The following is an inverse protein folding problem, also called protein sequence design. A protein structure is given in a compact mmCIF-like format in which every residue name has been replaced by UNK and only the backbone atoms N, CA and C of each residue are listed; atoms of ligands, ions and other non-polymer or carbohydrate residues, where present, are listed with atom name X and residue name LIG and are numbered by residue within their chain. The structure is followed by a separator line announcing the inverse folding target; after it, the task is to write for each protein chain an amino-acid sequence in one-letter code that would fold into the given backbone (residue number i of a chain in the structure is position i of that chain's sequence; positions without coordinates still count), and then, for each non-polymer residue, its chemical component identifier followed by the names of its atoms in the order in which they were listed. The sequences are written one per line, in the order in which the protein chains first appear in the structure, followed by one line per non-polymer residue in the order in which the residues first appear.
data_IF_888351070803
#
_entry.id   IF_888351070803
#
_cell.length_a   1.000
_cell.length_b   1.000
_cell.length_c   1.000
_cell.angle_alpha   90.00
_cell.angle_beta   90.00
_cell.angle_gamma   90.00
#
_symmetry.space_group_name_H-M   'P 1'
#
loop_
_entity.id
_entity.type
_entity.pdbx_description
1 polymer ?
#
# COMPACT_ATOMS: atom_id res chain seq x y z
N UNK A 1 21.95 17.32 11.62
CA UNK A 1 22.17 16.63 10.27
C UNK A 1 20.82 16.99 9.88
N UNK A 2 20.51 17.43 9.18
CA UNK A 2 19.55 17.48 8.15
C UNK A 2 19.27 16.56 6.83
N UNK A 3 18.93 15.40 7.30
CA UNK A 3 18.53 14.75 5.70
C UNK A 3 17.88 15.13 4.45
N UNK A 4 18.33 15.86 3.51
CA UNK A 4 17.67 16.29 2.48
C UNK A 4 17.38 14.90 1.87
N UNK A 5 15.98 14.61 1.64
CA UNK A 5 15.07 13.74 0.79
C UNK A 5 15.13 14.68 -0.62
N UNK A 6 16.20 14.52 -0.91
CA UNK A 6 15.95 15.08 -2.27
C UNK A 6 16.01 13.62 -3.68
N UNK A 7 14.40 13.43 -3.94
CA UNK A 7 13.87 12.60 -4.45
C UNK A 7 12.87 12.29 -4.48
N UNK A 8 11.50 11.92 -4.79
CA UNK A 8 9.99 11.32 -4.97
C UNK A 8 10.09 9.72 -4.69
N UNK A 9 10.77 8.94 -3.97
CA UNK A 9 11.18 7.75 -4.62
C UNK A 9 11.40 7.05 -2.71
N UNK A 10 10.67 6.27 -2.49
CA UNK A 10 10.71 5.52 -1.71
C UNK A 10 11.05 4.04 -1.93
N UNK A 11 12.62 3.61 -1.52
CA UNK A 11 13.04 2.53 -1.57
C UNK A 11 12.77 1.27 -1.05
N UNK A 12 13.20 0.29 -1.06
CA UNK A 12 12.64 -1.11 0.05
C UNK A 12 13.11 -0.79 1.42
N UNK A 13 14.30 -0.28 1.43
CA UNK A 13 14.42 -0.20 2.81
C UNK A 13 13.44 0.91 3.72
N UNK A 14 12.96 1.61 3.35
CA UNK A 14 12.26 3.10 3.82
C UNK A 14 10.69 2.42 4.54
N UNK A 15 10.91 0.56 3.99
CA UNK A 15 9.49 -0.09 4.87
C UNK A 15 9.95 -0.91 5.83
N UNK A 16 8.88 -0.98 6.69
CA UNK A 16 8.78 -1.57 8.00
C UNK A 16 8.92 -3.05 6.94
N UNK A 17 9.73 -4.08 7.52
CA UNK A 17 10.01 -5.43 7.59
C UNK A 17 8.47 -6.17 7.57
N UNK A 18 8.09 -5.88 8.54
CA UNK A 18 6.44 -6.73 9.01
C UNK A 18 5.73 -6.74 7.64
N UNK A 19 6.04 -5.39 6.24
CA UNK A 19 5.52 -5.88 5.11
C UNK A 19 5.62 -6.70 4.03
N UNK A 20 7.15 -7.14 4.29
CA UNK A 20 7.38 -7.86 3.47
C UNK A 20 7.46 -9.46 3.77
N UNK A 21 6.98 -9.37 5.18
CA UNK A 21 6.29 -11.19 5.20
C UNK A 21 4.89 -11.51 5.40
N UNK A 22 4.31 -10.85 4.99
CA UNK A 22 2.55 -11.10 4.62
C UNK A 22 2.10 -12.13 3.58
N UNK A 23 2.95 -12.57 2.57
CA UNK A 23 2.61 -13.35 1.91
C UNK A 23 2.03 -14.85 1.85
N UNK A 24 2.36 -15.44 2.98
CA UNK A 24 1.96 -16.58 3.48
C UNK A 24 1.39 -16.87 4.74
N UNK A 25 0.75 -15.60 5.07
CA UNK A 25 -0.60 -16.08 6.55
C UNK A 25 -1.64 -16.39 6.60
N UNK A 26 -2.23 -17.25 7.48
CA UNK A 26 -3.55 -17.67 6.89
C UNK A 26 -4.64 -16.62 7.05
N UNK A 27 -5.59 -16.51 5.81
CA UNK A 27 -6.75 -15.61 5.55
C UNK A 27 -7.21 -15.46 7.27
N UNK A 28 -7.16 -16.06 8.42
CA UNK A 28 -8.18 -15.88 9.44
C UNK A 28 -7.10 -15.18 10.85
N UNK A 29 -5.96 -15.73 10.42
CA UNK A 29 -5.10 -14.88 11.29
C UNK A 29 -5.08 -14.05 11.52
N UNK A 30 -4.68 -13.21 12.62
CA UNK A 30 -5.26 -11.30 12.55
C UNK A 30 -3.99 -11.00 11.44
N UNK A 31 -3.14 -11.05 11.34
CA UNK A 31 -2.68 -10.86 9.67
C UNK A 31 -2.94 -11.17 8.54
N UNK A 32 -3.73 -11.70 8.49
CA UNK A 32 -4.57 -12.37 7.16
C UNK A 32 -5.91 -11.62 6.98
N UNK A 33 -6.32 -11.42 8.35
CA UNK A 33 -7.49 -10.12 8.01
C UNK A 33 -6.96 -8.67 7.67
N UNK A 34 -6.21 -8.57 8.21
CA UNK A 34 -5.73 -7.25 8.18
C UNK A 34 -5.38 -6.79 6.60
N UNK A 35 -4.93 -7.68 5.99
CA UNK A 35 -4.63 -8.24 4.51
C UNK A 35 -5.31 -7.93 3.72
N UNK A 36 -6.55 -8.71 4.06
CA UNK A 36 -7.79 -9.06 3.57
C UNK A 36 -8.42 -7.33 3.44
N UNK A 37 -8.60 -6.56 4.92
CA UNK A 37 -9.32 -5.63 4.88
C UNK A 37 -8.48 -4.27 4.04
N UNK A 38 -6.91 -4.93 4.06
CA UNK A 38 -6.33 -3.51 3.45
C UNK A 38 -6.66 -3.65 2.17
N UNK A 39 -6.63 -4.58 1.33
CA UNK A 39 -7.04 -4.98 -0.04
C UNK A 39 -8.58 -4.50 -0.20
N UNK A 40 -9.76 -4.71 0.47
CA UNK A 40 -10.71 -4.27 -0.22
C UNK A 40 -10.94 -2.82 0.37
N UNK A 41 -10.14 -2.08 1.16
CA UNK A 41 -10.05 -0.43 1.01
C UNK A 41 -9.37 -0.65 -0.41
N UNK A 42 -8.47 -0.58 -0.81
CA UNK A 42 -7.82 -0.42 -1.49
C UNK A 42 -8.50 -0.48 -2.82
N UNK A 43 -9.38 -1.35 -2.81
CA UNK A 43 -10.44 -1.92 -4.02
C UNK A 43 -11.48 -0.89 -4.22
N UNK A 44 -12.16 -0.96 -2.98
CA UNK A 44 -13.33 0.49 -2.79
C UNK A 44 -12.43 2.05 -3.23
N UNK A 45 -12.12 2.40 -2.73
CA UNK A 45 -10.99 3.81 -3.19
C UNK A 45 -10.77 3.73 -4.46
N UNK A 46 -10.61 2.50 -4.99
CA UNK A 46 -9.98 3.10 -6.58
C UNK A 46 -11.38 2.57 -7.32
N UNK A 47 -12.43 1.81 -6.86
CA UNK A 47 -13.82 1.96 -7.50
C UNK A 47 -14.27 3.25 -7.42
N UNK A 48 -14.29 4.39 -6.32
CA UNK A 48 -15.21 5.28 -6.25
C UNK A 48 -14.50 6.53 -6.61
N UNK A 49 -13.07 6.29 -7.42
CA UNK A 49 -12.33 6.90 -7.96
C UNK A 49 -12.51 6.87 -9.31
N UNK A 50 -13.23 5.87 -9.88
CA UNK A 50 -12.98 5.21 -10.92
C UNK A 50 -11.78 5.30 -11.79
N UNK A 51 -10.78 4.45 -10.90
CA UNK A 51 -9.85 3.31 -11.15
C UNK A 51 -8.56 4.32 -11.16
N UNK A 52 -8.75 6.12 -11.24
CA UNK A 52 -7.69 6.69 -10.79
C UNK A 52 -6.75 6.72 -9.52
N UNK A 53 -5.67 6.03 -10.19
CA UNK A 53 -4.49 5.58 -8.63
C UNK A 53 -3.97 6.87 -8.03
N UNK A 54 -4.20 7.79 -8.84
CA UNK A 54 -3.62 9.41 -8.56
C UNK A 54 -4.69 9.47 -7.37
N UNK A 55 -5.78 9.72 -7.79
CA UNK A 55 -7.11 10.26 -6.61
C UNK A 55 -7.21 9.51 -5.51
N UNK A 56 -6.87 8.31 -5.81
CA UNK A 56 -7.07 7.10 -4.66
C UNK A 56 -5.88 7.00 -3.64
N UNK A 57 -4.42 7.25 -3.87
CA UNK A 57 -3.70 7.87 -3.12
C UNK A 57 -3.93 9.09 -2.65
N UNK A 58 -4.53 10.18 -3.23
CA UNK A 58 -4.65 11.43 -2.61
C UNK A 58 -6.01 11.12 -1.29
N UNK A 59 -6.96 10.07 -1.85
CA UNK A 59 -8.00 9.91 -0.32
C UNK A 59 -7.66 9.19 0.39
N UNK A 60 -6.37 7.78 -0.09
CA UNK A 60 -6.12 7.29 1.22
C UNK A 60 -4.98 8.03 2.08
N UNK A 61 -4.31 9.25 1.41
CA UNK A 61 -3.54 10.17 2.33
C UNK A 61 -2.04 9.33 2.26
N UNK A 62 -1.87 8.33 1.02
CA UNK A 62 -0.48 8.02 0.71
C UNK A 62 0.20 8.44 -0.56
N UNK A 63 1.18 8.42 -0.65
CA UNK A 63 1.71 8.68 -1.90
C UNK A 63 1.82 7.75 -2.69
N UNK A 64 1.63 8.34 -4.22
CA UNK A 64 0.86 7.52 -5.37
C UNK A 64 2.10 6.36 -5.35
N UNK A 65 3.46 6.31 -5.48
CA UNK A 65 4.28 5.44 -5.66
C UNK A 65 3.87 4.40 -4.81
N UNK A 66 3.79 4.78 -3.09
CA UNK A 66 3.30 3.96 -2.70
C UNK A 66 1.96 2.97 -2.90
N UNK A 67 0.79 3.60 -2.96
CA UNK A 67 -0.14 3.25 -3.69
C UNK A 67 0.15 1.86 -4.59
N UNK A 68 0.84 2.28 -5.83
CA UNK A 68 1.20 1.75 -6.71
C UNK A 68 1.95 0.59 -6.69
N UNK A 69 3.02 0.34 -5.63
CA UNK A 69 3.46 -0.77 -4.50
C UNK A 69 2.67 -1.82 -4.11
N UNK A 70 1.54 -1.23 -3.40
CA UNK A 70 0.56 -2.05 -2.85
C UNK A 70 -0.31 -2.64 -3.44
N UNK A 71 -0.84 -2.05 -4.68
CA UNK A 71 -1.70 -3.48 -5.24
C UNK A 71 -0.85 -4.25 -6.30
N UNK A 72 0.52 -4.02 -6.50
CA UNK A 72 1.06 -4.50 -7.05
C UNK A 72 1.57 -5.96 -6.30
N UNK A 73 1.83 -5.93 -4.75
CA UNK A 73 1.89 -6.81 -3.71
C UNK A 73 0.56 -7.46 -3.18
N UNK A 74 -0.33 -6.70 -3.29
CA UNK A 74 -1.55 -7.58 -3.40
C UNK A 74 -2.69 -8.24 -4.47
N UNK A 75 -1.72 -8.02 -6.06
CA UNK A 75 -2.52 -8.77 -6.41
C UNK A 75 -3.70 -7.90 -7.21
N UNK A 76 -4.37 -6.82 -7.01
CA UNK A 76 -4.81 -6.17 -6.96
C UNK A 76 -5.42 -5.63 -8.70
#
# INVERSE_FOLDING_TARGET
AVALAEGEEIGPADLPPELLLSEQLPPDSFHGQVEEFRRRLIRETLARCGGNQTRAAEALKLQRTYLARLIRQLGI
#
